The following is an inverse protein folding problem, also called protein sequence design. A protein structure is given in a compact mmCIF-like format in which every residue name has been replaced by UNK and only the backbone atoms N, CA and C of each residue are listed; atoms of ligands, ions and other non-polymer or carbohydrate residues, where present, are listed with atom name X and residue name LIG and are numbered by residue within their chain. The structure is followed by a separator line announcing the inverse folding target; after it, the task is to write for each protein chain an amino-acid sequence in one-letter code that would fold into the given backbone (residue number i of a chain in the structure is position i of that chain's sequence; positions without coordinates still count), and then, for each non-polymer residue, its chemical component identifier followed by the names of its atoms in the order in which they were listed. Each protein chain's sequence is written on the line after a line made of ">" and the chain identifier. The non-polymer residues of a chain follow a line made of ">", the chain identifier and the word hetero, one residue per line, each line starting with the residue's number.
data_IF_698058365956
#
_entry.id   IF_698058365956
#
_cell.length_a   1.000
_cell.length_b   1.000
_cell.length_c   1.000
_cell.angle_alpha   90.00
_cell.angle_beta   90.00
_cell.angle_gamma   90.00
#
_symmetry.space_group_name_H-M   'P 1'
#
loop_
_entity.id
_entity.type
_entity.pdbx_description
1 polymer ?
#
# COMPACT_ATOMS: atom_id res chain seq x y z
N UNK A 1 -36.24 28.01 -52.67
CA UNK A 1 -35.08 27.02 -51.53
C UNK A 1 -34.23 27.66 -51.19
N UNK A 2 -34.20 27.86 -49.93
CA UNK A 2 -33.18 28.01 -48.97
C UNK A 2 -32.73 27.43 -47.53
N UNK A 3 -31.69 26.10 -47.74
CA UNK A 3 -31.29 25.89 -46.94
C UNK A 3 -30.45 26.36 -45.95
N UNK A 4 -30.60 26.38 -44.92
CA UNK A 4 -29.65 26.69 -43.67
C UNK A 4 -29.30 26.04 -42.92
N UNK A 5 -27.85 26.02 -43.48
CA UNK A 5 -26.81 24.85 -42.40
C UNK A 5 -26.08 25.17 -41.33
N UNK A 6 -27.06 24.66 -40.27
CA UNK A 6 -26.40 24.67 -38.86
C UNK A 6 -25.28 23.91 -38.87
N UNK A 7 -24.04 24.94 -38.51
CA UNK A 7 -22.02 24.27 -38.41
C UNK A 7 -22.75 24.36 -37.13
N UNK A 8 -22.68 23.17 -36.31
CA UNK A 8 -22.27 22.94 -34.78
C UNK A 8 -21.44 22.98 -34.34
N UNK A 9 -20.15 23.77 -34.33
CA UNK A 9 -19.01 23.41 -33.60
C UNK A 9 -18.89 22.70 -32.41
N UNK A 10 -18.87 21.28 -32.47
CA UNK A 10 -18.56 20.88 -31.33
C UNK A 10 -17.15 20.86 -30.44
N UNK A 11 -16.75 21.94 -29.39
CA UNK A 11 -15.52 22.00 -28.87
C UNK A 11 -15.46 20.48 -27.85
N UNK A 12 -14.48 20.28 -28.16
CA UNK A 12 -13.71 19.12 -27.31
C UNK A 12 -12.96 19.57 -26.42
N UNK A 13 -13.58 20.24 -25.42
CA UNK A 13 -12.71 19.83 -24.13
C UNK A 13 -11.72 19.10 -23.67
N UNK A 14 -10.74 18.90 -24.07
CA UNK A 14 -9.90 18.41 -23.44
C UNK A 14 -9.11 18.70 -21.81
N UNK A 15 -9.96 18.01 -21.41
CA UNK A 15 -9.43 17.80 -19.57
C UNK A 15 -7.96 17.39 -19.42
N UNK A 16 -6.99 17.99 -19.08
CA UNK A 16 -5.69 17.37 -18.59
C UNK A 16 -6.25 16.34 -18.27
N UNK A 17 -5.81 15.50 -18.55
CA UNK A 17 -5.35 14.07 -17.91
C UNK A 17 -4.59 14.37 -16.59
N UNK A 18 -5.35 13.37 -15.00
CA UNK A 18 -4.34 13.90 -13.84
C UNK A 18 -3.04 13.11 -13.93
N UNK A 19 -1.84 13.49 -14.01
CA UNK A 19 -0.74 13.22 -14.06
C UNK A 19 -1.17 12.63 -12.31
N UNK A 20 -0.66 11.15 -12.75
CA UNK A 20 -0.90 10.41 -11.27
C UNK A 20 0.19 11.07 -10.39
N UNK A 21 0.55 11.43 -9.36
CA UNK A 21 1.61 11.71 -8.54
C UNK A 21 2.56 10.46 -8.67
N UNK A 22 3.63 10.30 -8.60
CA UNK A 22 4.77 9.30 -8.58
C UNK A 22 4.37 8.97 -7.02
N UNK A 23 4.50 7.54 -6.57
CA UNK A 23 4.29 7.39 -5.53
C UNK A 23 5.47 7.58 -4.44
N UNK A 24 5.53 8.43 -3.32
CA UNK A 24 6.61 8.81 -2.46
C UNK A 24 7.40 7.90 -2.01
N UNK A 25 8.44 7.60 -2.05
CA UNK A 25 9.60 7.28 -1.70
C UNK A 25 10.36 7.89 -0.34
N UNK A 26 9.70 7.36 0.50
CA UNK A 26 10.46 8.02 2.14
C UNK A 26 11.43 7.54 2.53
N UNK A 27 12.37 6.96 2.05
CA UNK A 27 13.69 6.79 2.19
C UNK A 27 13.88 5.46 3.03
N UNK A 28 15.08 5.62 3.95
CA UNK A 28 15.21 4.30 4.97
C UNK A 28 14.87 4.13 6.52
N UNK A 29 14.17 3.60 7.31
CA UNK A 29 14.51 4.01 8.45
C UNK A 29 12.40 4.15 8.91
N UNK A 30 12.27 3.35 10.09
CA UNK A 30 11.04 3.87 10.71
C UNK A 30 11.05 3.97 12.21
N UNK A 31 10.19 4.98 12.50
CA UNK A 31 9.89 5.38 13.60
C UNK A 31 8.37 4.96 14.53
N UNK A 32 8.83 4.81 15.41
CA UNK A 32 7.85 3.89 16.30
C UNK A 32 7.08 4.96 17.26
N UNK A 33 5.81 5.25 17.13
CA UNK A 33 5.07 6.18 18.33
C UNK A 33 3.87 5.57 18.78
N UNK A 34 3.57 5.97 20.19
CA UNK A 34 2.52 5.35 20.63
C UNK A 34 1.55 6.67 20.76
N UNK A 35 0.22 5.93 20.65
CA UNK A 35 -1.27 6.84 20.53
C UNK A 35 -1.51 7.17 22.26
N UNK A 36 -1.82 8.71 22.52
CA UNK A 36 -2.15 9.20 23.79
C UNK A 36 -3.60 8.70 23.89
N UNK A 37 -3.77 8.89 25.45
CA UNK A 37 -5.33 8.00 26.11
C UNK A 37 -5.72 6.77 25.92
N UNK A 38 -4.64 5.60 26.00
CA UNK A 38 -5.05 4.32 26.02
C UNK A 38 -4.09 4.01 27.12
N UNK A 39 -5.20 3.93 28.53
CA UNK A 39 -4.65 2.93 29.89
C UNK A 39 -3.38 1.72 29.44
N UNK A 40 -2.98 1.60 31.00
CA UNK A 40 -1.89 0.65 30.56
C UNK A 40 -1.99 -0.81 30.11
N UNK A 41 -1.18 -1.03 29.39
CA UNK A 41 -1.24 -2.62 29.19
C UNK A 41 -1.18 -3.48 30.16
N UNK A 42 -1.95 -4.70 29.66
CA UNK A 42 -1.48 -5.78 29.97
C UNK A 42 -0.46 -6.51 29.87
N UNK A 43 -0.03 -7.61 30.74
CA UNK A 43 1.21 -8.14 30.50
C UNK A 43 1.79 -8.63 28.83
N UNK A 44 0.30 -9.13 28.60
CA UNK A 44 0.17 -9.96 27.27
C UNK A 44 0.28 -8.99 26.11
N UNK A 45 -0.37 -7.73 26.18
CA UNK A 45 -0.65 -6.71 25.10
C UNK A 45 0.98 -5.94 25.17
N UNK A 46 1.57 -5.94 26.12
CA UNK A 46 2.96 -5.09 26.75
C UNK A 46 3.75 -6.06 25.74
N UNK A 47 3.74 -7.36 25.85
CA UNK A 47 4.07 -8.44 24.89
C UNK A 47 4.51 -8.11 23.34
N UNK A 48 3.51 -8.40 22.60
CA UNK A 48 3.03 -7.81 21.43
C UNK A 48 3.40 -6.32 21.05
N UNK A 49 3.30 -5.59 21.97
CA UNK A 49 3.95 -4.06 21.76
C UNK A 49 5.52 -4.02 21.66
N UNK A 50 6.08 -4.83 22.32
CA UNK A 50 7.23 -5.04 22.10
C UNK A 50 7.86 -5.64 21.10
N UNK A 51 7.35 -6.91 20.34
CA UNK A 51 7.43 -7.08 19.11
C UNK A 51 7.27 -6.40 18.04
N UNK A 52 6.08 -5.57 18.25
CA UNK A 52 5.80 -4.00 17.36
C UNK A 52 6.42 -3.27 17.18
N UNK A 53 7.24 -2.95 18.53
CA UNK A 53 8.21 -2.10 18.08
C UNK A 53 10.00 -2.44 17.56
N UNK A 54 9.66 -4.20 17.40
CA UNK A 54 11.07 -4.07 16.80
C UNK A 54 11.25 -4.77 15.64
N UNK A 55 9.94 -4.94 15.36
CA UNK A 55 9.57 -5.50 13.77
C UNK A 55 8.90 -4.15 12.89
N UNK A 56 8.24 -3.44 13.12
CA UNK A 56 7.33 -2.78 12.40
C UNK A 56 8.36 -1.82 11.61
N UNK A 57 7.81 -1.93 10.29
CA UNK A 57 8.14 -1.78 9.13
C UNK A 57 7.13 -0.53 8.71
N UNK A 58 7.33 0.78 7.75
CA UNK A 58 6.82 1.42 6.99
C UNK A 58 5.17 1.59 7.36
N UNK A 59 5.04 2.50 7.54
CA UNK A 59 3.18 2.31 7.62
C UNK A 59 2.55 1.08 8.68
N UNK A 60 2.59 0.65 9.35
CA UNK A 60 2.64 -0.07 10.22
C UNK A 60 1.20 0.27 11.62
N UNK A 61 0.56 -0.34 11.84
CA UNK A 61 -0.27 0.02 13.68
C UNK A 61 -0.65 -1.45 14.29
N UNK A 62 -0.77 -0.68 15.30
CA UNK A 62 -1.44 -1.85 16.18
C UNK A 62 -2.26 -1.33 17.21
N UNK A 63 -3.66 -2.51 17.06
CA UNK A 63 -4.40 -2.02 17.77
C UNK A 63 -4.56 -3.03 19.14
N UNK A 64 -5.29 -2.84 20.25
CA UNK A 64 -5.58 -3.25 21.56
C UNK A 64 -6.74 -2.90 21.63
N UNK A 65 -7.42 -4.12 22.44
CA UNK A 65 -9.11 -4.34 22.73
C UNK A 65 -8.45 -4.08 23.97
N UNK A 66 -8.52 -3.58 25.50
CA UNK A 66 -8.46 -2.98 26.85
C UNK A 66 -9.42 -3.95 27.59
N UNK A 67 -10.58 -4.17 27.41
CA UNK A 67 -11.87 -5.11 27.89
C UNK A 67 -11.31 -6.77 27.81
N UNK A 68 -11.04 -6.82 26.44
CA UNK A 68 -10.90 -8.36 26.10
C UNK A 68 -9.33 -8.93 26.07
N UNK A 69 -8.43 -8.10 26.48
CA UNK A 69 -7.18 -8.23 26.56
C UNK A 69 -6.23 -8.17 25.50
N UNK A 70 -6.70 -8.17 23.88
CA UNK A 70 -6.29 -8.54 22.62
C UNK A 70 -5.62 -7.47 22.43
N UNK A 71 -4.46 -7.34 21.37
CA UNK A 71 -3.64 -6.94 20.31
C UNK A 71 -3.63 -7.63 19.17
N UNK A 72 -3.21 -6.43 18.40
CA UNK A 72 -3.27 -6.80 17.05
C UNK A 72 -2.51 -6.00 16.50
N UNK A 73 -1.48 -6.72 15.69
CA UNK A 73 -0.90 -5.43 15.02
C UNK A 73 -0.60 -5.72 12.99
N UNK A 74 -0.55 -4.98 12.40
CA UNK A 74 -0.27 -4.91 10.62
C UNK A 74 1.12 -4.21 10.69
N UNK A 75 1.85 -4.00 9.59
CA UNK A 75 3.16 -3.34 9.03
C UNK A 75 3.03 -3.68 7.82
N UNK A 76 4.08 -2.69 6.79
CA UNK A 76 4.69 -2.81 5.52
C UNK A 76 4.00 -2.22 4.27
N UNK A 77 2.69 -0.99 5.07
CA UNK A 77 1.66 -0.67 4.01
C UNK A 77 2.43 -0.06 3.06
N UNK A 78 1.68 0.28 1.94
CA UNK A 78 1.61 1.83 1.30
C UNK A 78 0.71 2.96 1.83
N UNK A 79 0.36 3.09 2.85
CA UNK A 79 -0.48 3.74 3.54
C UNK A 79 -0.94 4.02 4.93
N UNK A 80 -0.76 4.98 5.52
CA UNK A 80 -0.25 4.98 7.03
C UNK A 80 -1.97 4.30 7.48
N UNK A 81 -3.45 5.25 6.80
CA UNK A 81 -4.75 5.03 6.73
C UNK A 81 -4.96 3.74 6.73
N UNK A 82 -4.59 2.96 5.99
CA UNK A 82 -4.92 1.72 5.60
C UNK A 82 -4.41 0.59 6.48
N UNK A 83 -3.16 1.36 7.36
CA UNK A 83 -2.32 0.34 8.15
C UNK A 83 -3.02 0.30 9.44
N UNK A 84 -3.60 1.59 9.82
CA UNK A 84 -4.72 2.27 11.06
C UNK A 84 -5.95 0.79 10.59
N UNK A 85 -6.24 1.22 9.16
CA UNK A 85 -8.22 0.26 9.20
C UNK A 85 -8.04 -0.98 9.71
N UNK A 86 -6.71 -2.03 8.30
CA UNK A 86 -6.26 -3.11 9.32
C UNK A 86 -6.03 -3.38 10.57
N UNK A 87 -5.33 -2.60 11.26
CA UNK A 87 -4.77 -3.08 12.58
C UNK A 87 -6.27 -3.05 13.21
N UNK A 88 -7.12 -2.37 13.37
CA UNK A 88 -8.74 -1.82 14.20
C UNK A 88 -9.46 -3.49 13.22
N UNK A 89 -9.60 -3.57 12.36
CA UNK A 89 -10.16 -4.70 11.87
C UNK A 89 -9.84 -5.77 12.37
N UNK A 90 -8.55 -6.53 12.49
CA UNK A 90 -7.47 -7.11 13.17
C UNK A 90 -7.83 -7.64 14.69
N UNK A 91 -7.67 -6.71 15.25
CA UNK A 91 -8.22 -6.49 16.66
C UNK A 91 -9.27 -7.02 16.99
N UNK A 92 -10.49 -6.36 16.05
CA UNK A 92 -12.31 -6.41 16.40
C UNK A 92 -12.16 -8.19 15.77
N UNK A 93 -11.70 -8.66 14.81
CA UNK A 93 -11.72 -10.55 14.69
C UNK A 93 -11.28 -11.21 15.83
N UNK A 94 -10.48 -10.77 16.24
CA UNK A 94 -9.37 -11.62 17.69
C UNK A 94 -10.41 -11.02 18.54
N UNK A 95 -11.07 -9.77 19.13
CA UNK A 95 -11.99 -9.59 20.27
C UNK A 95 -12.96 -10.00 20.18
N UNK A 96 -13.13 -10.95 19.28
CA UNK A 96 -14.88 -11.76 18.90
C UNK A 96 -15.46 -10.55 18.57
N UNK A 97 -15.03 -9.51 18.07
CA UNK A 97 -16.24 -7.97 17.54
C UNK A 97 -17.01 -7.68 18.72
N UNK A 98 -16.17 -7.70 20.19
CA UNK A 98 -16.06 -6.87 21.32
C UNK A 98 -15.88 -5.89 21.22
N UNK A 99 -16.95 -4.67 21.50
CA UNK A 99 -16.41 -3.22 21.11
C UNK A 99 -15.32 -2.99 21.99
N UNK A 100 -14.55 -1.54 21.49
CA UNK A 100 -13.48 -1.24 22.54
C UNK A 100 -11.93 -0.88 21.90
N UNK A 101 -11.77 -1.62 20.67
CA UNK A 101 -10.39 -1.91 19.86
C UNK A 101 -10.05 -0.11 19.33
N UNK A 102 -8.98 0.17 19.80
CA UNK A 102 -8.38 1.46 19.34
C UNK A 102 -6.74 1.25 18.65
N UNK A 103 -6.25 1.94 18.53
CA UNK A 103 -4.70 2.25 18.08
C UNK A 103 -3.90 2.54 18.62
N UNK A 104 -2.94 1.58 19.27
CA UNK A 104 -2.26 1.86 20.46
C UNK A 104 -1.06 2.44 19.99
N UNK A 105 -0.45 2.19 18.98
CA UNK A 105 0.66 2.30 18.05
C UNK A 105 1.07 2.33 16.89
N UNK A 106 1.80 3.39 16.40
CA UNK A 106 1.90 3.59 14.42
C UNK A 106 3.44 3.07 14.28
N UNK A 107 3.75 3.15 13.38
CA UNK A 107 5.27 3.57 13.14
C UNK A 107 5.13 3.78 11.57
N UNK A 108 5.48 4.83 11.42
CA UNK A 108 5.62 5.96 10.29
C UNK A 108 7.79 5.81 9.53
N UNK A 109 7.39 6.64 8.41
CA UNK A 109 8.95 6.65 8.03
C UNK A 109 9.43 7.99 9.18
N UNK A 110 10.56 7.59 9.09
CA UNK A 110 11.41 8.54 9.85
C UNK A 110 11.33 10.16 9.36
N UNK A 111 11.03 10.52 7.94
CA UNK A 111 10.91 11.44 7.08
C UNK A 111 9.39 12.24 7.36
N UNK A 112 8.40 11.55 8.32
CA UNK A 112 7.33 11.84 8.45
C UNK A 112 6.55 11.61 10.13
N UNK A 113 6.40 12.75 10.45
CA UNK A 113 5.80 12.99 11.87
C UNK A 113 4.62 11.80 12.40
N UNK A 114 4.74 11.03 13.27
CA UNK A 114 3.97 9.95 13.77
C UNK A 114 2.37 10.42 14.19
N UNK A 115 2.30 11.54 14.34
CA UNK A 115 1.13 12.06 15.10
C UNK A 115 0.29 12.38 13.47
N UNK A 116 0.71 12.02 12.03
CA UNK A 116 -0.11 12.27 10.86
C UNK A 116 -0.71 10.89 10.59
N UNK A 117 -1.80 10.99 10.48
CA UNK A 117 -2.88 10.12 10.02
C UNK A 117 -3.16 9.43 8.88
N UNK A 118 -2.58 10.41 7.87
CA UNK A 118 -2.81 10.10 6.15
C UNK A 118 -1.80 10.77 5.99
N UNK A 119 -0.89 9.99 5.29
CA UNK A 119 0.44 9.64 4.74
C UNK A 119 -0.02 8.24 3.49
N UNK A 120 0.66 8.22 2.15
CA UNK A 120 0.49 7.75 1.53
C UNK A 120 1.54 7.44 0.59
N UNK A 121 2.79 6.32 0.23
CA UNK A 121 3.81 5.89 -0.41
C UNK A 121 4.17 4.64 -1.35
N UNK A 122 5.82 4.58 -0.83
CA UNK A 122 5.52 3.13 -0.92
C UNK A 122 5.69 2.41 0.37
N UNK A 123 5.35 1.12 0.21
CA UNK A 123 6.18 0.05 1.82
C UNK A 123 7.19 0.04 1.37
N UNK A 124 8.31 -0.50 2.73
CA UNK A 124 9.73 0.37 2.79
C UNK A 124 10.34 -1.02 1.55
N UNK A 125 9.58 -2.19 1.87
CA UNK A 125 10.29 -3.40 0.85
C UNK A 125 9.76 -3.08 -0.75
N UNK A 126 8.82 -2.12 -0.79
CA UNK A 126 8.41 -2.11 -2.59
C UNK A 126 9.45 -0.48 -2.56
N UNK A 127 9.61 0.09 -1.89
CA UNK A 127 10.62 1.22 -2.10
C UNK A 127 12.04 0.43 -2.34
N UNK A 128 12.26 0.17 -1.75
CA UNK A 128 13.82 -0.94 -2.13
C UNK A 128 14.02 -1.50 -2.91
N UNK A 129 12.99 -2.22 -3.44
CA UNK A 129 12.71 -3.04 -4.31
C UNK A 129 12.43 -2.31 -6.34
N UNK A 130 12.17 -0.85 -5.36
CA UNK A 130 11.78 -0.24 -7.06
C UNK A 130 12.91 0.74 -6.92
N UNK A 131 13.89 1.35 -6.24
CA UNK A 131 15.16 2.08 -5.89
C UNK A 131 16.27 0.74 -6.43
N UNK A 132 16.38 -0.18 -5.95
CA UNK A 132 17.38 -0.98 -6.39
C UNK A 132 17.06 -2.25 -7.32
N UNK A 133 16.52 -3.53 -7.31
CA UNK A 133 16.85 -4.80 -8.65
C UNK A 133 15.52 -4.16 -9.63
N UNK A 134 14.22 -3.44 -9.47
CA UNK A 134 13.66 -3.16 -10.55
C UNK A 134 14.65 -1.75 -11.26
N UNK A 135 15.33 -1.34 -11.10
CA UNK A 135 16.15 0.03 -11.74
C UNK A 135 17.32 -0.94 -12.19
N UNK A 136 18.15 -1.89 -11.54
CA UNK A 136 19.47 -2.52 -11.91
C UNK A 136 19.31 -3.69 -12.90
N UNK A 137 18.04 -4.32 -12.75
CA UNK A 137 17.74 -5.54 -14.01
C UNK A 137 17.20 -4.66 -15.42
N UNK A 138 17.33 -3.59 -15.07
CA UNK A 138 16.03 -3.08 -16.28
C UNK A 138 17.08 -3.43 -18.16
N UNK A 139 16.44 -4.17 -18.91
CA UNK A 139 17.60 -4.30 -19.87
C UNK A 139 17.46 -3.21 -20.86
N UNK A 140 18.45 -2.80 -21.97
CA UNK A 140 18.42 -2.29 -22.91
C UNK A 140 17.62 -3.05 -24.32
N UNK A 141 16.58 -1.82 -24.86
CA UNK A 141 16.01 -2.16 -26.09
C UNK A 141 14.31 -2.59 -25.43
N UNK A 142 14.13 -2.97 -24.19
CA UNK A 142 12.73 -3.20 -23.59
C UNK A 142 12.29 -2.37 -22.86
N UNK A 143 10.99 -2.53 -22.43
CA UNK A 143 10.34 -1.95 -21.43
C UNK A 143 10.27 -2.96 -20.03
N UNK A 144 10.41 -1.79 -18.79
CA UNK A 144 10.12 -2.38 -17.36
C UNK A 144 8.50 -1.64 -16.91
N UNK A 145 8.34 -2.36 -16.37
CA UNK A 145 7.05 -1.78 -15.25
C UNK A 145 7.00 -2.03 -13.89
N UNK A 146 6.69 -1.51 -13.24
CA UNK A 146 6.24 -1.22 -11.39
C UNK A 146 5.08 -1.49 -11.23
N UNK A 147 4.28 -2.09 -10.18
CA UNK A 147 3.28 -2.48 -9.86
C UNK A 147 2.56 -2.68 -8.37
N UNK A 148 1.99 -2.12 -7.52
CA UNK A 148 1.62 -1.98 -6.38
C UNK A 148 0.36 -2.52 -5.97
N UNK A 149 -0.13 -3.38 -4.97
CA UNK A 149 -1.31 -3.02 -4.38
C UNK A 149 -1.68 -2.47 -3.78
N UNK A 150 -3.17 -2.40 -3.40
CA UNK A 150 -3.82 -1.37 -2.70
C UNK A 150 -3.22 -1.89 -1.06
N UNK A 151 -2.36 -2.62 -0.72
CA UNK A 151 -2.18 -3.07 0.92
C UNK A 151 -0.30 -2.47 0.75
N UNK A 152 0.55 -3.70 0.25
CA UNK A 152 1.81 -3.81 1.42
C UNK A 152 2.88 -4.72 -0.24
N UNK A 153 1.46 -5.42 -1.14
CA UNK A 153 2.47 -6.06 -1.82
C UNK A 153 2.95 -5.17 -3.49
N UNK A 154 3.45 -5.93 -3.86
CA UNK A 154 4.33 -5.12 -5.41
C UNK A 154 4.64 -6.61 -6.16
N UNK A 155 5.25 -6.18 -7.39
CA UNK A 155 5.66 -6.77 -8.52
C UNK A 155 6.14 -5.97 -9.31
N UNK A 156 7.19 -6.73 -10.53
CA UNK A 156 7.44 -5.69 -11.56
C UNK A 156 8.24 -6.58 -12.40
N UNK A 157 7.94 -5.95 -13.90
CA UNK A 157 8.37 -6.71 -14.86
C UNK A 157 9.72 -5.86 -15.52
N UNK A 158 11.23 -6.77 -16.43
CA UNK A 158 12.45 -6.29 -16.22
C UNK A 158 12.74 -5.69 -18.10
N UNK A 159 12.00 -6.30 -18.69
CA UNK A 159 12.68 -7.35 -19.87
C UNK A 159 11.64 -7.64 -20.89
N UNK A 160 10.52 -6.98 -21.14
CA UNK A 160 9.21 -6.83 -21.67
C UNK A 160 9.21 -6.37 -23.15
N UNK A 161 8.94 -6.89 -24.48
CA UNK A 161 9.28 -6.11 -25.39
C UNK A 161 8.21 -5.08 -25.95
N UNK A 162 7.07 -5.22 -25.03
CA UNK A 162 6.50 -3.95 -25.32
C UNK A 162 6.04 -3.37 -24.32
N UNK A 163 5.19 -2.23 -23.85
CA UNK A 163 4.96 -1.36 -22.65
C UNK A 163 3.80 -2.44 -21.94
N UNK A 164 2.44 -2.73 -23.42
CA UNK A 164 1.32 -3.50 -22.45
C UNK A 164 2.06 -5.27 -21.92
N UNK A 165 3.09 -5.49 -22.54
CA UNK A 165 3.65 -6.61 -21.64
C UNK A 165 4.12 -6.41 -20.40
N UNK A 166 4.75 -5.23 -20.19
CA UNK A 166 5.50 -4.94 -19.28
C UNK A 166 4.25 -4.64 -17.98
N UNK A 167 3.06 -3.74 -18.07
CA UNK A 167 2.42 -3.44 -17.64
C UNK A 167 1.76 -4.86 -16.89
N UNK A 168 1.38 -6.11 -17.77
CA UNK A 168 0.62 -6.93 -17.80
C UNK A 168 1.83 -7.93 -16.96
N UNK A 169 2.45 -8.22 -17.28
CA UNK A 169 3.30 -9.02 -16.21
C UNK A 169 3.50 -8.53 -14.79
N UNK A 170 4.05 -6.78 -14.67
CA UNK A 170 4.15 -6.33 -13.38
C UNK A 170 2.70 -6.57 -12.86
N UNK A 171 1.56 -6.24 -13.15
CA UNK A 171 0.28 -6.76 -12.45
C UNK A 171 0.28 -8.56 -12.28
N UNK A 172 0.50 -8.86 -12.97
CA UNK A 172 0.50 -10.50 -13.15
C UNK A 172 1.40 -11.10 -11.77
N UNK A 173 2.53 -10.10 -11.54
CA UNK A 173 3.67 -10.48 -10.16
C UNK A 173 3.09 -10.02 -9.13
N UNK A 174 2.51 -8.91 -9.36
CA UNK A 174 2.29 -8.43 -8.17
C UNK A 174 0.68 -9.33 -7.07
N UNK A 175 -0.55 -9.20 -8.53
CA UNK A 175 -1.54 -10.54 -8.11
C UNK A 175 -0.86 -11.37 -7.56
N UNK A 176 0.03 -12.26 -7.95
CA UNK A 176 0.63 -13.68 -7.06
C UNK A 176 0.71 -13.35 -5.57
N UNK A 177 2.13 -12.46 -5.84
CA UNK A 177 2.09 -12.11 -3.85
C UNK A 177 1.07 -11.88 -3.58
N UNK A 178 0.41 -11.15 -3.82
CA UNK A 178 -0.87 -10.82 -3.64
C UNK A 178 -2.18 -12.33 -2.91
N UNK A 179 -1.92 -12.65 -3.85
CA UNK A 179 -3.15 -13.84 -3.83
C UNK A 179 -2.70 -14.85 -2.07
N UNK A 180 -1.08 -15.01 -1.96
CA UNK A 180 -0.63 -15.47 -1.51
C UNK A 180 -1.28 -15.29 0.33
N UNK A 181 -1.41 -14.09 0.57
CA UNK A 181 -1.64 -13.09 1.36
C UNK A 181 -2.93 -13.29 1.75
N UNK A 182 -3.85 -13.10 0.63
CA UNK A 182 -5.17 -13.13 0.95
C UNK A 182 -5.56 -14.68 1.66
N UNK A 183 -4.98 -15.32 0.54
CA UNK A 183 -4.94 -17.05 1.50
C UNK A 183 -5.07 -17.35 2.87
N UNK A 184 -3.96 -16.08 3.44
CA UNK A 184 -3.93 -16.45 5.12
C UNK A 184 -4.67 -16.08 5.69
N UNK A 185 -5.55 -14.54 5.00
CA UNK A 185 -6.60 -13.76 5.79
C UNK A 185 -7.56 -14.51 5.86
N UNK A 186 -8.75 -14.94 7.28
CA UNK A 186 -9.70 -15.63 7.50
C UNK A 186 -10.49 -14.57 6.50
N UNK A 187 -11.77 -15.58 6.22
CA UNK A 187 -12.85 -15.01 5.51
C UNK A 187 -13.66 -13.71 6.11
N UNK A 188 -13.31 -13.28 7.02
CA UNK A 188 -13.71 -11.91 7.12
C UNK A 188 -12.57 -10.72 6.63
N UNK A 189 -11.48 -10.65 6.98
CA UNK A 189 -10.38 -10.42 6.64
C UNK A 189 -10.27 -9.98 4.90
N UNK A 190 -10.86 -11.04 4.34
CA UNK A 190 -10.64 -11.35 2.65
C UNK A 190 -12.12 -10.32 2.30
N UNK A 191 -13.31 -10.15 2.97
CA UNK A 191 -14.26 -9.72 2.63
C UNK A 191 -13.71 -8.22 2.60
N UNK A 192 -12.79 -8.04 4.43
CA UNK A 192 -13.14 -6.30 4.44
C UNK A 192 -11.88 -5.65 3.86
N UNK A 193 -10.92 -6.67 2.69
CA UNK A 193 -9.53 -6.00 1.91
C UNK A 193 -10.20 -6.05 0.83
N UNK A 194 -11.05 -6.57 0.48
CA UNK A 194 -11.66 -6.91 -1.56
C UNK A 194 -12.70 -5.34 -1.42
N UNK A 195 -13.69 -5.47 -0.42
CA UNK A 195 -15.01 -4.34 0.04
C UNK A 195 -13.33 -2.90 0.04
N UNK A 196 -12.57 -2.51 0.12
CA UNK A 196 -11.36 -1.72 0.02
C UNK A 196 -10.41 -1.65 -0.99
N UNK A 197 -10.77 -2.65 -2.37
CA UNK A 197 -9.86 -2.82 -3.48
C UNK A 197 -8.29 -3.00 -3.08
N UNK A 198 -8.13 -3.30 -1.62
CA UNK A 198 -7.01 -3.59 -1.09
C UNK A 198 -6.19 -5.00 -1.68
N UNK A 199 -7.50 -6.10 -2.85
CA UNK A 199 -6.92 -6.97 -3.39
C UNK A 199 -6.77 -6.69 -4.88
N UNK A 200 -6.53 -5.36 -5.02
CA UNK A 200 -5.79 -4.81 -6.36
C UNK A 200 -4.78 -4.34 -6.51
N UNK A 201 -3.99 -4.76 -7.63
CA UNK A 201 -2.87 -4.31 -8.38
C UNK A 201 -2.90 -3.24 -8.92
N UNK A 202 -2.13 -1.94 -9.43
CA UNK A 202 -2.03 -1.05 -10.30
C UNK A 202 -0.59 -0.83 -10.52
N UNK A 203 -0.52 -0.13 -11.89
CA UNK A 203 0.83 -0.07 -12.06
C UNK A 203 1.02 1.60 -11.82
N UNK A 204 2.26 1.91 -11.46
CA UNK A 204 2.71 3.09 -10.86
C UNK A 204 4.15 4.00 -11.46
N UNK A 205 4.65 2.88 -12.35
CA UNK A 205 5.54 3.25 -13.23
C UNK A 205 5.85 1.95 -14.53
N UNK A 206 6.27 2.86 -15.60
CA UNK A 206 6.89 2.30 -16.98
C UNK A 206 8.01 2.69 -17.13
N UNK A 207 9.13 2.20 -17.78
CA UNK A 207 9.82 2.91 -18.29
C UNK A 207 10.49 2.32 -19.80
N UNK A 208 11.01 2.70 -21.02
CA UNK A 208 11.68 2.09 -21.86
C UNK A 208 13.07 2.39 -21.82
N UNK A 209 13.76 1.48 -21.94
CA UNK A 209 15.54 1.60 -21.82
C UNK A 209 15.99 1.65 -22.68
N UNK A 210 16.69 2.68 -23.29
CA UNK A 210 17.22 2.62 -24.84
C UNK A 210 18.33 1.48 -25.15
N UNK A 211 18.53 1.19 -26.12
CA UNK A 211 19.83 0.20 -26.35
C UNK A 211 20.65 0.99 -26.16
N UNK A 212 22.18 0.16 -25.52
CA UNK A 212 23.57 0.85 -25.36
C UNK A 212 23.86 1.16 -27.13
N UNK A 213 24.40 2.39 -27.03
CA UNK A 213 24.94 2.79 -28.34
C UNK A 213 26.76 2.19 -28.53
#
# INVERSE_FOLDING_TARGET
>A
MRSLLLSSLLACLIAPLPVLAQPTDFGQGTQVGRVEGIGPLTPEMARVYRSFRREARYFAAMAVNMDSGVAFWIQNFHDAGRARAGALEGCDVISLRKPGCAIYAVAMPESLPIAQSRATGLSEEAADALATVYTERRIPGTYAAFAISGISHFGYADAELTEADARDTAIAYCNRGLAADMAELGPDGRRFARARGWDKCRVIDVQFTPPAN
#
